data_IF_684802308328
#
_entry.id   IF_684802308328
#
_cell.length_a   1.000
_cell.length_b   1.000
_cell.length_c   1.000
_cell.angle_alpha   90.00
_cell.angle_beta   90.00
_cell.angle_gamma   90.00
#
_symmetry.space_group_name_H-M   'P 1'
#
loop_
_entity.id
_entity.type
_entity.pdbx_description
1 polymer ?
#
# COMPACT_ATOMS: atom_id res chain seq x y z
N UNK A 1 23.09 -16.68 12.32
CA UNK A 1 21.58 -16.99 12.04
C UNK A 1 20.45 -15.67 11.59
N UNK A 2 21.27 -14.59 11.04
CA UNK A 2 20.85 -13.06 10.99
C UNK A 2 20.87 -12.78 9.48
N UNK A 3 21.27 -13.22 8.67
CA UNK A 3 22.02 -13.05 7.10
C UNK A 3 21.83 -14.11 6.03
N UNK A 4 21.02 -14.99 5.90
CA UNK A 4 20.67 -15.27 5.59
C UNK A 4 19.54 -15.58 3.90
N UNK A 5 19.67 -15.35 2.82
CA UNK A 5 18.64 -15.68 1.97
C UNK A 5 17.70 -16.62 2.12
N UNK A 6 16.57 -16.41 2.79
CA UNK A 6 15.26 -17.06 3.17
C UNK A 6 15.28 -16.96 4.71
N UNK A 7 15.97 -16.01 5.25
CA UNK A 7 15.67 -16.06 6.90
C UNK A 7 14.46 -16.06 7.72
N UNK A 8 13.41 -16.34 8.71
CA UNK A 8 12.26 -15.72 9.13
C UNK A 8 11.63 -14.51 8.47
N UNK A 9 12.78 -13.59 9.25
CA UNK A 9 12.29 -12.41 8.64
C UNK A 9 11.77 -11.99 7.54
N UNK A 10 12.35 -12.31 6.30
CA UNK A 10 12.60 -12.49 5.15
C UNK A 10 10.57 -12.93 4.36
N UNK A 11 10.66 -13.91 5.39
CA UNK A 11 9.32 -14.82 5.14
C UNK A 11 8.11 -13.58 5.68
N UNK A 12 8.54 -13.52 6.92
CA UNK A 12 7.39 -12.63 7.22
C UNK A 12 7.24 -11.29 6.85
N UNK A 13 8.28 -10.41 6.44
CA UNK A 13 7.74 -9.65 5.46
C UNK A 13 7.45 -10.00 4.06
N UNK A 14 7.32 -11.11 3.58
CA UNK A 14 7.21 -11.50 2.52
C UNK A 14 5.36 -11.92 2.75
N UNK A 15 4.76 -12.03 4.01
CA UNK A 15 3.48 -12.43 4.07
C UNK A 15 2.74 -10.91 4.64
N UNK A 16 3.63 -10.34 5.16
CA UNK A 16 3.27 -9.13 5.64
C UNK A 16 2.61 -8.11 4.57
N UNK A 17 3.89 -8.25 3.34
CA UNK A 17 3.79 -7.48 2.17
C UNK A 17 2.39 -7.60 1.37
N UNK A 18 2.35 -9.17 1.22
CA UNK A 18 1.11 -9.55 0.54
C UNK A 18 -0.16 -8.69 1.17
N UNK A 19 0.00 -8.73 2.49
CA UNK A 19 -1.85 -8.17 2.95
C UNK A 19 -1.38 -6.48 2.94
N UNK A 20 -0.25 -5.78 2.93
CA UNK A 20 -0.31 -4.76 3.25
C UNK A 20 -0.62 -4.22 2.14
N UNK A 21 0.05 -4.58 0.82
CA UNK A 21 -0.12 -4.11 -0.58
C UNK A 21 -1.64 -3.81 -1.50
N UNK A 22 -2.35 -4.65 -0.98
CA UNK A 22 -3.51 -4.15 -1.34
C UNK A 22 -4.10 -3.00 -0.50
N UNK A 23 -3.89 -3.39 0.97
CA UNK A 23 -4.60 -2.39 1.58
C UNK A 23 -4.14 -1.27 1.34
N UNK A 24 -3.03 -0.96 1.43
CA UNK A 24 -2.40 0.33 0.87
C UNK A 24 -2.82 1.19 -0.45
N UNK A 25 -2.90 0.11 -1.62
CA UNK A 25 -3.58 0.47 -2.82
C UNK A 25 -5.04 1.12 -2.52
N UNK A 26 -5.85 0.46 -1.89
CA UNK A 26 -7.30 0.66 -1.88
C UNK A 26 -7.20 2.85 -0.52
N UNK A 27 -6.13 2.39 0.33
CA UNK A 27 -6.16 3.65 1.10
C UNK A 27 -5.92 4.84 0.24
N UNK A 28 -4.65 4.74 -0.72
CA UNK A 28 -4.03 5.60 -1.73
C UNK A 28 -5.73 6.21 -2.41
N UNK A 29 -6.42 4.71 -2.86
CA UNK A 29 -7.07 4.99 -3.90
C UNK A 29 -8.42 5.73 -3.75
N UNK A 30 -8.82 5.48 -2.19
CA UNK A 30 -10.08 5.89 -1.40
C UNK A 30 -9.84 7.29 -0.80
N UNK A 31 -8.42 7.71 -1.10
CA UNK A 31 -8.34 9.07 -0.52
C UNK A 31 -8.18 10.03 -1.47
N UNK A 32 -7.53 9.44 -2.64
CA UNK A 32 -7.43 10.32 -4.08
C UNK A 32 -8.41 10.09 -4.97
N UNK A 33 -9.50 9.38 -5.00
CA UNK A 33 -10.75 8.94 -6.02
C UNK A 33 -11.56 8.68 -4.83
N UNK A 34 -12.91 9.75 -5.58
CA UNK A 34 -14.19 9.84 -4.71
C UNK A 34 -15.02 8.53 -5.18
N UNK A 35 -14.42 7.84 -6.63
CA UNK A 35 -15.51 7.23 -7.21
C UNK A 35 -15.27 6.07 -7.62
N UNK A 36 -14.30 5.36 -6.56
CA UNK A 36 -14.51 3.82 -6.26
C UNK A 36 -15.50 3.39 -5.78
N UNK A 37 -15.83 2.74 -5.83
CA UNK A 37 -17.20 1.69 -5.09
C UNK A 37 -16.27 0.81 -3.76
N UNK A 38 -16.84 0.65 -3.29
CA UNK A 38 -16.58 0.12 -1.51
C UNK A 38 -16.73 -1.88 -2.48
N UNK A 39 -17.54 -1.99 -3.20
CA UNK A 39 -17.71 -3.25 -3.20
C UNK A 39 -16.59 -3.62 -4.91
N UNK A 40 -15.95 -2.65 -5.15
CA UNK A 40 -14.68 -2.70 -6.40
C UNK A 40 -13.61 -2.92 -5.40
N UNK A 41 -13.52 -1.95 -4.32
CA UNK A 41 -12.52 -2.30 -3.29
C UNK A 41 -12.30 -4.07 -2.29
N UNK A 42 -13.31 -4.53 -2.38
CA UNK A 42 -13.59 -5.63 -1.68
C UNK A 42 -13.31 -6.60 -2.65
N UNK A 43 -13.45 -6.52 -4.22
CA UNK A 43 -13.26 -7.45 -5.09
C UNK A 43 -12.01 -7.27 -5.57
N UNK A 44 -11.51 -6.18 -5.50
CA UNK A 44 -10.22 -6.17 -5.79
C UNK A 44 -9.20 -6.42 -4.68
N UNK A 45 -8.97 -6.37 -3.43
CA UNK A 45 -8.39 -7.07 -2.44
C UNK A 45 -8.08 -9.06 -2.64
N UNK A 46 -9.44 -9.52 -3.35
CA UNK A 46 -9.83 -10.92 -3.28
C UNK A 46 -9.21 -11.39 -4.77
N UNK A 47 -8.82 -10.39 -6.13
CA UNK A 47 -8.46 -10.62 -7.21
C UNK A 47 -7.08 -10.77 -6.26
N UNK A 48 -6.00 -9.45 -5.88
CA UNK A 48 -5.10 -9.29 -5.78
C UNK A 48 -4.51 -10.68 -5.22
N UNK A 49 -4.90 -10.86 -3.84
CA UNK A 49 -4.83 -12.22 -3.31
C UNK A 49 -4.73 -13.84 -4.04
N UNK A 50 -5.58 -13.86 -4.69
CA UNK A 50 -5.62 -14.82 -5.93
C UNK A 50 -4.42 -14.76 -6.74
N UNK A 51 -4.23 -13.72 -7.07
CA UNK A 51 -3.12 -13.33 -8.27
C UNK A 51 -1.69 -13.34 -7.84
N UNK A 52 -1.50 -13.32 -6.71
CA UNK A 52 -0.61 -13.59 -6.33
C UNK A 52 -0.16 -15.19 -5.50
N UNK A 53 -1.35 -15.98 -5.16
CA UNK A 53 -0.78 -16.86 -5.19
C UNK A 53 -0.59 -17.82 -6.78
N UNK A 54 -1.61 -17.53 -7.68
CA UNK A 54 -1.32 -18.07 -8.95
C UNK A 54 0.27 -17.19 -9.79
N UNK A 55 1.34 -16.46 -8.84
CA UNK A 55 2.01 -16.07 -9.53
C UNK A 55 3.11 -16.79 -8.97
N UNK A 56 3.22 -16.94 -7.58
CA UNK A 56 3.77 -17.78 -6.72
C UNK A 56 4.06 -19.14 -7.46
N UNK A 57 2.60 -19.68 -7.17
CA UNK A 57 2.63 -21.29 -7.64
C UNK A 57 2.66 -21.34 -9.17
N UNK A 58 2.42 -20.37 -9.82
CA UNK A 58 2.55 -20.85 -11.10
C UNK A 58 3.41 -20.14 -12.00
N UNK A 59 4.02 -19.35 -12.04
CA UNK A 59 4.56 -18.42 -12.93
C UNK A 59 5.94 -18.29 -11.89
N UNK A 60 6.62 -18.86 -10.56
CA UNK A 60 7.62 -18.80 -9.96
C UNK A 60 8.66 -17.49 -10.49
N UNK A 61 8.49 -16.12 -10.18
CA UNK A 61 9.52 -15.72 -11.14
C UNK A 61 10.82 -15.57 -10.52
N UNK A 62 11.89 -15.35 -11.24
CA UNK A 62 13.11 -15.14 -10.18
C UNK A 62 13.77 -13.66 -10.58
N UNK A 63 12.29 -13.31 -9.45
CA UNK A 63 12.58 -11.41 -8.79
C UNK A 63 12.14 -11.42 -7.85
N UNK A 64 12.98 -10.61 -7.06
CA UNK A 64 12.87 -9.93 -5.50
C UNK A 64 11.40 -9.66 -5.35
N UNK A 65 11.13 -10.19 -4.48
CA UNK A 65 9.80 -10.48 -3.15
C UNK A 65 9.48 -8.56 -3.61
N UNK A 66 10.18 -7.78 -3.37
CA UNK A 66 9.31 -6.22 -3.15
C UNK A 66 9.16 -6.05 -4.92
N UNK A 67 9.67 -6.10 -5.43
CA UNK A 67 9.27 -5.82 -6.97
C UNK A 67 7.66 -6.95 -7.54
N UNK A 68 7.77 -7.74 -6.54
CA UNK A 68 6.35 -8.81 -6.99
C UNK A 68 5.51 -7.90 -6.65
N UNK A 69 5.76 -7.28 -5.23
CA UNK A 69 4.91 -6.20 -4.60
C UNK A 69 4.44 -4.93 -5.15
N UNK A 70 5.26 -4.35 -5.80
CA UNK A 70 5.14 -3.44 -6.63
C UNK A 70 4.50 -3.57 -7.65
N UNK A 71 4.46 -4.62 -8.82
CA UNK A 71 3.48 -5.12 -9.40
C UNK A 71 1.90 -5.34 -8.90
N UNK A 72 2.14 -6.02 -8.02
CA UNK A 72 1.03 -6.23 -7.57
C UNK A 72 -0.31 -5.24 -7.09
N UNK A 73 0.79 -4.06 -6.58
CA UNK A 73 0.52 -2.76 -6.17
C UNK A 73 -0.16 -2.43 -7.06
N UNK A 74 0.17 -1.86 -8.27
CA UNK A 74 -0.23 -1.80 -9.50
C UNK A 74 -1.27 -2.35 -10.37
N UNK A 75 -1.16 -3.28 -10.07
CA UNK A 75 -2.40 -4.11 -10.80
C UNK A 75 -3.72 -4.04 -9.62
N UNK A 76 -2.93 -4.14 -8.63
CA UNK A 76 -4.73 -4.15 -7.85
C UNK A 76 -5.18 -2.43 -8.28
N UNK A 77 -4.40 -1.92 -8.07
CA UNK A 77 -5.29 -0.48 -8.63
C UNK A 77 -6.20 -0.31 -9.83
N UNK A 78 -5.03 -0.74 -10.80
CA UNK A 78 -6.10 -0.86 -12.12
C UNK A 78 -7.56 -1.90 -11.97
N UNK A 79 -7.12 -2.95 -10.86
CA UNK A 79 -8.74 -3.88 -10.77
C UNK A 79 -9.42 -2.98 -10.37
N UNK A 80 -8.94 -2.01 -8.95
CA UNK A 80 -9.98 -1.23 -8.63
C UNK A 80 -10.74 -0.09 -9.58
N UNK A 81 -9.77 0.41 -10.42
CA UNK A 81 -10.48 1.72 -11.61
C UNK A 81 -11.09 0.49 -12.71
N UNK A 82 -10.83 -0.44 -13.18
CA UNK A 82 -11.33 -1.48 -14.06
C UNK A 82 -13.10 -1.51 -13.18
N UNK A 83 -12.94 -2.33 -12.54
CA UNK A 83 -14.31 -2.80 -11.38
C UNK A 83 -15.13 -1.76 -11.02
N UNK A 84 -14.42 -0.45 -10.77
CA UNK A 84 -15.27 0.78 -10.53
C UNK A 84 -15.85 1.44 -11.74
N UNK A 85 -15.49 1.33 -12.70
CA UNK A 85 -15.67 1.79 -14.39
C UNK A 85 -17.20 1.03 -14.25
N UNK A 86 -17.19 -0.29 -14.07
CA UNK A 86 -18.54 -1.06 -14.51
C UNK A 86 -19.24 -1.09 -13.11
N UNK A 87 -18.97 -0.92 -12.12
CA UNK A 87 -20.20 -0.62 -10.82
C UNK A 87 -19.60 0.37 -10.00
N UNK A 88 -20.26 1.65 -10.55
CA UNK A 88 -19.46 3.11 -10.03
C UNK A 88 -20.49 3.06 -9.00
N UNK A 89 -19.89 3.88 -8.01
CA UNK A 89 -21.33 4.28 -6.93
C UNK A 89 -22.06 5.01 -7.37
N UNK A 90 -23.27 4.74 -6.54
CA UNK A 90 -24.44 5.93 -7.07
C UNK A 90 -24.10 7.19 -6.51
N UNK A 91 -23.36 6.90 -5.44
CA UNK A 91 -23.60 8.48 -4.53
C UNK A 91 -22.00 8.65 -4.62
N UNK A 92 -21.79 9.92 -4.68
CA UNK A 92 -20.08 10.42 -4.09
C UNK A 92 -19.67 10.04 -2.77
N UNK A 93 -18.88 10.01 -2.17
CA UNK A 93 -18.11 9.58 -1.39
C UNK A 93 -17.98 11.02 -0.63
N UNK A 94 -18.74 11.10 0.34
CA UNK A 94 -18.69 12.13 1.42
C UNK A 94 -17.80 12.14 2.57
N UNK A 95 -16.77 13.14 2.32
CA UNK A 95 -16.19 12.37 3.71
C UNK A 95 -16.73 13.50 4.81
N UNK A 96 -17.83 12.98 6.01
CA UNK A 96 -17.83 13.33 6.98
C UNK A 96 -17.01 13.53 8.10
N UNK A 97 -16.65 15.42 8.04
CA UNK A 97 -15.80 15.70 8.78
C UNK A 97 -16.49 15.94 10.17
N UNK A 98 -16.37 14.57 11.05
CA UNK A 98 -16.80 14.65 12.59
C UNK A 98 -16.68 15.51 13.80
N UNK A 99 -15.46 16.03 13.61
CA UNK A 99 -15.26 17.46 14.34
C UNK A 99 -14.63 16.62 16.16
N UNK A 100 -14.54 15.44 15.62
CA UNK A 100 -14.54 14.81 17.20
C UNK A 100 -13.05 14.91 17.72
N UNK A 101 -12.51 15.33 16.80
CA UNK A 101 -10.75 15.30 17.26
C UNK A 101 -10.01 16.53 16.91
N UNK A 102 -9.48 17.45 17.64
CA UNK A 102 -8.54 18.49 17.32
C UNK A 102 -7.59 18.12 16.37
N UNK A 103 -7.64 18.38 14.87
CA UNK A 103 -6.45 18.76 14.12
C UNK A 103 -5.81 19.58 13.66
N UNK A 104 -5.64 20.29 14.56
CA UNK A 104 -4.41 21.73 14.83
C UNK A 104 -3.65 20.78 14.82
N UNK A 105 -2.48 21.76 13.59
CA UNK A 105 -1.19 21.60 13.23
C UNK A 105 -0.19 21.55 14.76
N UNK A 106 0.23 20.75 15.40
CA UNK A 106 1.36 21.08 16.72
C UNK A 106 2.37 22.15 15.71
N UNK A 107 2.79 22.73 16.99
CA UNK A 107 3.30 23.72 16.76
C UNK A 107 4.58 23.80 16.41
N UNK A 108 5.47 22.40 16.73
CA UNK A 108 7.15 22.07 16.35
C UNK A 108 6.87 20.56 14.92
N UNK A 109 5.33 20.90 14.41
CA UNK A 109 5.04 20.07 13.78
C UNK A 109 6.61 20.25 12.56
N UNK A 110 6.29 21.38 11.72
CA UNK A 110 7.38 21.26 11.24
C UNK A 110 8.88 21.69 10.99
N UNK A 111 9.70 21.88 12.09
CA UNK A 111 10.85 22.10 12.25
C UNK A 111 11.34 20.68 13.22
N UNK A 112 10.68 19.52 13.60
CA UNK A 112 10.63 18.65 13.72
C UNK A 112 10.88 17.36 12.87
N UNK A 113 9.82 17.55 11.91
CA UNK A 113 9.95 16.80 10.38
C UNK A 113 10.70 16.96 9.82
N UNK A 114 11.56 18.69 9.60
CA UNK A 114 12.77 18.75 8.98
C UNK A 114 14.49 18.32 10.04
N UNK A 115 14.19 17.99 11.36
CA UNK A 115 15.19 17.43 11.81
C UNK A 115 15.47 15.93 11.40
N UNK A 116 13.96 15.21 10.80
CA UNK A 116 14.08 13.93 10.94
C UNK A 116 14.45 13.74 9.45
N UNK A 117 14.29 14.20 8.81
CA UNK A 117 14.30 14.52 7.24
C UNK A 117 16.20 14.34 6.66
N UNK A 118 16.25 15.78 7.18
CA UNK A 118 17.99 15.78 7.81
C UNK A 118 18.54 14.90 8.34
N UNK A 119 18.22 14.25 9.05
CA UNK A 119 18.92 13.12 10.02
C UNK A 119 19.22 11.99 9.14
N UNK A 120 17.94 11.20 8.76
CA UNK A 120 17.47 10.73 7.30
C UNK A 120 18.95 10.51 6.30
N UNK A 121 18.61 12.41 5.81
CA UNK A 121 19.57 12.19 4.87
C UNK A 121 21.25 11.96 5.23
N UNK A 122 21.39 12.40 6.67
CA UNK A 122 23.20 12.82 7.16
C UNK A 122 23.43 11.26 7.04
N UNK A 123 22.61 10.34 7.35
CA UNK A 123 22.75 8.97 7.90
C UNK A 123 22.58 8.26 6.59
N UNK A 124 22.19 8.27 5.19
CA UNK A 124 22.79 7.64 3.92
C UNK A 124 24.44 8.44 3.51
N UNK A 125 24.09 9.83 3.77
CA UNK A 125 25.51 10.32 3.00
C UNK A 125 26.96 9.67 3.96
N UNK A 126 26.34 9.36 5.45
CA UNK A 126 27.15 9.22 6.07
C UNK A 126 28.04 7.22 6.21
N UNK A 127 27.18 6.76 5.51
CA UNK A 127 27.06 5.17 5.32
C UNK A 127 27.37 4.70 4.13
N UNK A 128 27.05 5.93 2.76
CA UNK A 128 27.52 5.95 1.37
C UNK A 128 29.11 5.78 1.63
#
# INVERSE_FOLDING_TARGET
MYGVEGGIFTYLQQLNGTHSVPILAIVIVGVFSKRVSGKAANIAILISVVTYLVTLYGIEPDISFLHLMGILFVLTVVVMFVISYFIPRETDFVQEYTKQVDITNWRYLKPVGAIVVALVIALYVAMS
#
